data_IF_213746290481
#
_entry.id   IF_213746290481
#
_cell.length_a   1.000
_cell.length_b   1.000
_cell.length_c   1.000
_cell.angle_alpha   90.00
_cell.angle_beta   90.00
_cell.angle_gamma   90.00
#
_symmetry.space_group_name_H-M   'P 1'
#
loop_
_entity.id
_entity.type
_entity.pdbx_description
1 polymer ?
#
# COMPACT_ATOMS: atom_id res chain seq x y z
N UNK A 1 -18.12 5.26 -14.39
CA UNK A 1 -18.29 4.86 -13.22
C UNK A 1 -17.05 4.33 -12.66
N UNK A 2 -16.34 3.59 -13.30
CA UNK A 2 -14.75 3.23 -12.77
C UNK A 2 -13.70 4.41 -12.72
N UNK A 3 -13.80 5.66 -13.87
CA UNK A 3 -12.56 5.87 -13.64
C UNK A 3 -12.96 7.09 -12.00
N UNK A 4 -14.15 7.27 -11.50
CA UNK A 4 -13.96 7.77 -10.13
C UNK A 4 -13.46 6.97 -9.19
N UNK A 5 -14.54 5.70 -9.52
CA UNK A 5 -13.46 4.77 -8.69
C UNK A 5 -11.28 4.30 -8.60
N UNK A 6 -11.53 4.97 -9.77
CA UNK A 6 -9.80 4.60 -9.62
C UNK A 6 -8.97 6.10 -8.92
N UNK A 7 -9.88 7.20 -9.55
CA UNK A 7 -9.53 8.34 -8.04
C UNK A 7 -9.39 7.98 -7.37
N UNK A 8 -10.50 7.96 -6.31
CA UNK A 8 -10.82 7.28 -5.07
C UNK A 8 -9.81 6.38 -4.79
N UNK A 9 -9.60 5.38 -5.38
CA UNK A 9 -8.36 4.60 -5.04
C UNK A 9 -6.98 4.94 -4.79
N UNK A 10 -6.71 6.08 -5.72
CA UNK A 10 -5.28 6.43 -5.64
C UNK A 10 -5.07 7.55 -4.64
N UNK A 11 -6.31 8.50 -4.16
CA UNK A 11 -6.64 9.29 -2.90
C UNK A 11 -6.47 8.29 -1.98
N UNK A 12 -7.32 7.31 -1.52
CA UNK A 12 -7.00 6.64 -0.61
C UNK A 12 -5.55 6.27 -0.05
N UNK A 13 -5.09 5.51 -1.21
CA UNK A 13 -3.57 4.88 -1.27
C UNK A 13 -2.65 5.97 -0.70
N UNK A 14 -3.04 6.94 -1.02
CA UNK A 14 -1.87 8.72 -1.38
C UNK A 14 -2.01 8.94 0.31
N UNK A 15 -3.28 8.72 0.90
CA UNK A 15 -3.80 9.47 2.13
C UNK A 15 -3.06 8.15 3.19
N UNK A 16 -2.93 7.07 3.06
CA UNK A 16 -2.72 5.80 3.92
C UNK A 16 -1.22 5.89 3.66
N UNK A 17 -0.35 6.48 2.67
CA UNK A 17 1.00 6.25 2.54
C UNK A 17 1.54 7.53 3.38
N UNK A 18 0.97 8.72 3.16
CA UNK A 18 1.38 9.63 4.36
C UNK A 18 1.45 9.00 5.69
N UNK A 19 0.40 8.75 5.88
CA UNK A 19 0.24 8.45 7.65
C UNK A 19 0.75 6.99 7.75
N UNK A 20 1.60 6.48 7.06
CA UNK A 20 2.15 5.11 7.38
C UNK A 20 3.95 5.91 7.47
N UNK A 21 3.79 7.09 6.46
CA UNK A 21 5.07 7.75 6.15
C UNK A 21 5.62 8.37 8.13
N UNK A 22 5.03 7.91 8.82
CA UNK A 22 4.75 9.23 10.25
C UNK A 22 5.36 7.87 11.27
N UNK A 23 5.26 6.58 10.92
CA UNK A 23 5.58 5.34 11.84
C UNK A 23 6.75 4.77 11.13
N UNK A 24 6.70 4.24 10.02
CA UNK A 24 7.70 3.47 9.75
C UNK A 24 7.61 3.55 8.16
N UNK A 25 8.93 3.14 7.23
CA UNK A 25 9.45 2.87 5.81
C UNK A 25 8.95 2.25 5.12
N UNK A 26 8.12 2.95 4.11
CA UNK A 26 8.01 1.67 3.16
C UNK A 26 9.26 1.26 2.34
N UNK A 27 9.38 -0.39 2.42
CA UNK A 27 10.22 -0.93 1.63
C UNK A 27 9.91 -1.53 0.46
N UNK A 28 9.82 -1.22 -0.71
CA UNK A 28 9.65 -2.07 -1.95
C UNK A 28 10.54 -3.44 -2.02
N UNK A 29 9.46 -4.02 -2.38
CA UNK A 29 10.17 -5.62 -2.72
C UNK A 29 10.20 -6.38 -3.87
N UNK A 30 11.09 -6.56 -4.76
CA UNK A 30 11.30 -6.98 -5.97
C UNK A 30 10.73 -8.54 -5.81
N UNK A 31 9.73 -8.45 -6.10
CA UNK A 31 8.55 -9.89 -6.25
C UNK A 31 9.02 -10.61 -6.93
N UNK A 32 9.08 -12.25 -7.23
CA UNK A 32 9.12 -13.10 -8.23
C UNK A 32 7.46 -14.10 -7.90
N UNK A 33 6.69 -14.65 -8.84
CA UNK A 33 5.54 -15.27 -9.19
C UNK A 33 6.60 -16.77 -9.20
N UNK A 34 7.84 -17.07 -9.28
CA UNK A 34 8.18 -18.30 -9.56
C UNK A 34 9.16 -18.55 -8.14
N UNK A 35 9.33 -17.47 -7.26
CA UNK A 35 10.04 -17.45 -5.67
C UNK A 35 8.73 -16.94 -4.98
N UNK A 36 7.50 -17.08 -4.93
CA UNK A 36 7.15 -16.18 -3.76
C UNK A 36 7.60 -15.82 -2.29
N UNK A 37 8.22 -14.69 -2.30
CA UNK A 37 8.50 -13.71 -1.09
C UNK A 37 7.38 -12.77 -0.58
N UNK A 38 7.37 -13.09 0.76
CA UNK A 38 6.32 -12.13 1.29
C UNK A 38 6.90 -10.53 1.46
N UNK A 39 5.91 -9.73 1.21
CA UNK A 39 6.49 -8.04 1.05
C UNK A 39 5.64 -7.51 3.00
N UNK A 40 7.29 -7.74 3.78
CA UNK A 40 7.19 -7.48 4.84
C UNK A 40 6.65 -5.86 5.33
N UNK A 41 6.14 -4.90 4.86
CA UNK A 41 5.42 -3.87 4.89
C UNK A 41 4.64 -4.07 4.55
N UNK A 42 3.54 -5.38 4.03
CA UNK A 42 2.37 -5.17 3.35
C UNK A 42 1.43 -5.16 4.68
N UNK A 43 2.03 -5.99 5.87
CA UNK A 43 0.61 -6.01 6.62
C UNK A 43 0.38 -4.78 7.16
N UNK A 44 1.48 -4.10 7.97
CA UNK A 44 1.64 -2.56 8.24
C UNK A 44 0.92 -1.86 7.19
N UNK A 45 1.00 -1.79 6.22
CA UNK A 45 0.56 -0.62 5.25
C UNK A 45 -0.58 -0.88 4.77
N UNK A 46 -1.08 -2.33 4.71
CA UNK A 46 -3.13 -2.53 4.65
C UNK A 46 -3.83 -2.26 6.11
N UNK A 47 -3.25 -2.33 7.43
CA UNK A 47 -3.70 -1.52 8.41
C UNK A 47 -3.97 0.12 8.08
N UNK A 48 -3.31 0.59 7.53
CA UNK A 48 -3.34 1.93 7.30
C UNK A 48 -4.38 1.92 6.14
N UNK A 49 -4.82 1.30 5.74
CA UNK A 49 -5.82 1.54 3.59
C UNK A 49 -7.13 0.67 4.99
N UNK A 50 -7.14 0.47 5.97
CA UNK A 50 -8.49 0.49 6.43
C UNK A 50 -9.08 1.16 7.59
N UNK A 51 -7.91 2.14 7.96
CA UNK A 51 -8.53 3.42 8.94
C UNK A 51 -9.08 4.33 8.46
#
# INVERSE_FOLDING_TARGET
HEVALMYDSVYLLANALERYATSAILRPLNSSCSAPTPWQSGPSLYSFLNQ
#
